data_IF_586720966219
#
_entry.id   IF_586720966219
#
_cell.length_a   1.000
_cell.length_b   1.000
_cell.length_c   1.000
_cell.angle_alpha   90.00
_cell.angle_beta   90.00
_cell.angle_gamma   90.00
#
_symmetry.space_group_name_H-M   'P 1'
#
loop_
_entity.id
_entity.type
_entity.pdbx_description
1 polymer ?
#
# COMPACT_ATOMS: atom_id res chain seq x y z
N UNK A 1 11.47 -0.15 4.36
CA UNK A 1 10.45 -0.38 5.22
C UNK A 1 11.53 -0.30 6.81
N UNK A 2 11.48 0.35 7.24
CA UNK A 2 11.82 0.72 8.95
C UNK A 2 11.10 0.54 9.88
N UNK A 3 11.36 -0.07 11.22
CA UNK A 3 10.55 0.04 12.25
C UNK A 3 11.12 1.03 13.02
N UNK A 4 10.27 2.52 13.15
CA UNK A 4 10.31 3.29 13.62
C UNK A 4 9.82 3.14 15.27
N UNK A 5 10.52 3.46 16.35
CA UNK A 5 10.29 3.77 17.87
C UNK A 5 10.49 5.09 18.33
N UNK A 6 9.00 4.88 19.22
CA UNK A 6 8.62 6.11 20.07
C UNK A 6 8.44 6.14 21.49
N UNK A 7 8.62 7.26 22.39
CA UNK A 7 8.25 7.49 23.26
C UNK A 7 7.55 8.54 23.84
N UNK A 8 6.91 8.09 24.54
CA UNK A 8 5.97 9.68 25.65
C UNK A 8 6.30 9.61 27.03
N UNK A 9 6.48 10.60 27.36
CA UNK A 9 6.58 10.49 29.12
C UNK A 9 5.08 11.28 29.54
N UNK A 10 4.61 10.54 30.26
CA UNK A 10 3.16 11.02 30.99
C UNK A 10 2.75 10.72 32.46
N UNK A 11 4.13 10.74 33.26
CA UNK A 11 4.36 10.38 34.34
C UNK A 11 3.55 9.39 35.24
N UNK A 12 3.34 9.05 36.15
CA UNK A 12 2.95 8.27 36.67
C UNK A 12 1.36 8.13 36.30
N UNK A 13 0.85 7.50 35.43
CA UNK A 13 -0.58 7.23 34.80
C UNK A 13 -1.21 6.86 34.99
N UNK A 14 -0.88 5.26 35.24
CA UNK A 14 -1.10 4.32 35.72
C UNK A 14 -2.57 3.90 34.76
N UNK A 15 -2.87 4.63 33.52
CA UNK A 15 -3.79 4.38 32.52
C UNK A 15 -5.40 5.56 32.80
N UNK A 16 -4.95 6.29 33.64
CA UNK A 16 -6.10 7.52 33.37
C UNK A 16 -6.51 8.26 32.23
N UNK A 17 -7.51 8.62 32.14
CA UNK A 17 -8.33 8.69 30.84
C UNK A 17 -7.03 9.91 30.08
N UNK A 18 -6.44 11.01 31.12
CA UNK A 18 -5.96 12.25 30.14
C UNK A 18 -4.80 11.81 29.68
N UNK A 19 -4.05 10.58 30.64
CA UNK A 19 -2.52 10.23 30.10
C UNK A 19 -3.17 9.46 28.82
N UNK A 20 -3.99 8.67 28.66
CA UNK A 20 -4.52 7.82 27.77
C UNK A 20 -4.77 9.32 26.30
N UNK A 21 -5.48 10.01 26.45
CA UNK A 21 -5.39 11.62 26.04
C UNK A 21 -3.76 12.02 25.00
N UNK A 22 -2.84 12.10 26.35
CA UNK A 22 -1.67 12.18 25.42
C UNK A 22 -1.34 10.96 24.27
N UNK A 23 -1.34 9.80 25.23
CA UNK A 23 -0.81 8.63 23.61
C UNK A 23 -1.81 8.69 22.67
N UNK A 24 -2.76 9.07 22.82
CA UNK A 24 -3.93 9.34 20.90
C UNK A 24 -3.46 10.77 20.53
N UNK A 25 -2.40 11.73 21.33
CA UNK A 25 -2.11 12.98 20.99
C UNK A 25 -0.40 12.39 19.96
N UNK A 26 0.23 11.98 20.53
CA UNK A 26 1.63 11.07 20.36
C UNK A 26 1.28 9.99 19.04
N UNK A 27 0.45 9.63 18.87
CA UNK A 27 -0.05 8.30 18.12
C UNK A 27 -0.70 9.28 16.85
N UNK A 28 -1.14 10.09 17.11
CA UNK A 28 -1.44 11.34 16.13
C UNK A 28 -0.22 12.08 15.08
N UNK A 29 0.07 12.36 15.95
CA UNK A 29 1.62 13.11 15.46
C UNK A 29 2.26 11.88 14.44
N UNK A 30 2.51 10.91 15.04
CA UNK A 30 3.59 9.85 14.22
C UNK A 30 2.67 9.67 13.38
N UNK A 31 1.64 8.78 13.21
CA UNK A 31 0.77 8.88 12.06
C UNK A 31 0.66 9.52 10.99
N UNK A 32 0.23 11.14 11.39
CA UNK A 32 -0.06 12.13 10.33
C UNK A 32 0.94 13.11 9.92
N UNK A 33 2.05 13.11 10.95
CA UNK A 33 2.92 14.18 10.74
C UNK A 33 4.26 13.66 10.27
N UNK A 34 4.55 12.42 10.83
CA UNK A 34 5.49 11.55 10.44
C UNK A 34 5.36 10.54 9.71
N UNK A 35 4.52 10.27 9.48
CA UNK A 35 4.39 9.17 8.57
C UNK A 35 4.32 7.46 8.77
N UNK A 36 4.26 7.60 9.83
CA UNK A 36 3.85 6.16 10.57
C UNK A 36 2.70 5.22 10.57
N UNK A 37 3.16 3.97 10.48
CA UNK A 37 2.02 3.70 10.14
C UNK A 37 0.57 3.73 11.17
N UNK A 38 -0.60 3.63 10.92
CA UNK A 38 -1.69 3.92 11.31
C UNK A 38 -2.04 2.99 12.42
N UNK A 39 -1.39 1.91 12.90
CA UNK A 39 -1.27 0.39 13.61
C UNK A 39 0.21 0.68 14.34
N UNK A 40 0.27 0.85 15.78
CA UNK A 40 1.06 0.51 16.71
C UNK A 40 2.03 -0.62 17.07
N UNK A 41 2.62 -1.46 17.36
CA UNK A 41 3.09 -2.38 18.15
C UNK A 41 3.34 -1.47 19.01
N UNK A 42 2.99 -1.71 20.62
CA UNK A 42 3.04 -1.16 21.91
C UNK A 42 3.73 -2.22 22.68
N UNK A 43 4.69 -1.84 23.52
CA UNK A 43 6.07 -2.40 23.78
C UNK A 43 5.65 -2.36 25.66
N UNK A 44 4.95 -3.00 26.47
CA UNK A 44 4.45 -2.89 27.99
C UNK A 44 5.21 -3.28 28.55
N UNK A 45 5.99 -2.76 29.50
CA UNK A 45 7.35 -3.07 30.45
C UNK A 45 6.61 -2.71 32.02
N UNK A 46 6.94 -3.64 32.81
CA UNK A 46 6.56 -3.20 34.01
C UNK A 46 4.87 -2.80 34.38
N UNK A 47 5.24 -1.33 34.87
CA UNK A 47 3.76 -0.42 34.75
C UNK A 47 3.36 0.13 33.77
N UNK A 48 4.25 0.01 32.95
CA UNK A 48 4.23 0.76 31.83
C UNK A 48 2.52 0.10 30.98
N UNK A 49 2.34 -1.60 31.53
CA UNK A 49 1.22 -2.12 31.01
C UNK A 49 0.12 -1.54 31.47
N UNK A 50 -0.25 -0.99 32.18
CA UNK A 50 -1.20 -0.49 33.04
C UNK A 50 -1.81 0.82 32.01
N UNK A 51 -0.76 1.37 31.15
CA UNK A 51 -1.09 2.40 30.31
C UNK A 51 -1.57 1.84 29.10
N UNK A 52 -0.51 1.07 28.19
CA UNK A 52 -0.90 0.96 27.00
C UNK A 52 -1.90 -0.32 26.88
N UNK A 53 -2.48 -1.37 28.16
CA UNK A 53 -3.29 -1.90 27.82
C UNK A 53 -4.74 -1.29 27.86
N UNK A 54 -4.85 -0.14 29.03
CA UNK A 54 -5.50 0.99 29.29
C UNK A 54 -6.26 1.66 27.72
N UNK A 55 -4.98 1.86 27.09
CA UNK A 55 -5.13 3.01 25.56
C UNK A 55 -6.00 1.78 24.29
N UNK A 56 -5.01 0.77 24.89
CA UNK A 56 -4.89 -0.36 23.42
C UNK A 56 -6.57 -1.09 23.46
N UNK A 57 -7.08 -1.38 24.82
CA UNK A 57 -8.52 -1.07 24.73
C UNK A 57 -9.25 -1.03 24.25
N UNK A 58 -9.39 0.86 24.52
CA UNK A 58 -9.88 1.88 23.82
C UNK A 58 -9.78 2.25 22.20
N UNK A 59 -8.64 2.05 21.68
CA UNK A 59 -8.15 1.96 20.27
C UNK A 59 -8.15 0.84 19.90
N UNK A 60 -8.81 -0.72 19.82
CA UNK A 60 -8.00 -1.82 19.56
C UNK A 60 -7.64 -1.71 17.74
N UNK A 61 -8.44 -0.78 17.10
CA UNK A 61 -7.97 -1.01 15.48
C UNK A 61 -6.85 0.01 15.04
N UNK A 62 -5.85 0.47 16.26
CA UNK A 62 -5.08 1.19 16.26
C UNK A 62 -3.59 0.52 16.58
N UNK A 63 -3.91 -0.86 17.30
CA UNK A 63 -3.07 -1.93 17.63
C UNK A 63 -2.34 -3.16 16.61
N UNK A 64 -2.04 -3.31 15.93
CA UNK A 64 -1.10 -4.20 15.46
C UNK A 64 -0.31 -5.52 16.39
N UNK A 65 0.28 -5.14 17.44
CA UNK A 65 0.38 -6.41 18.42
C UNK A 65 0.50 -5.30 20.21
N UNK A 66 0.62 -6.29 20.88
CA UNK A 66 0.97 -6.00 21.89
C UNK A 66 2.39 -6.88 22.98
N UNK A 67 3.50 -6.39 22.95
CA UNK A 67 4.91 -7.43 23.54
C UNK A 67 4.65 -6.74 24.78
N UNK A 68 5.38 -8.09 25.75
CA UNK A 68 5.49 -7.62 27.27
C UNK A 68 6.71 -8.25 27.76
N UNK A 69 7.27 -7.22 29.25
CA UNK A 69 8.07 -7.90 29.97
C UNK A 69 7.29 -7.54 31.10
N UNK A 70 6.98 -8.60 31.85
CA UNK A 70 6.66 -8.94 33.11
C UNK A 70 5.47 -7.56 33.31
N UNK A 71 4.58 -7.42 32.06
CA UNK A 71 3.90 -6.26 32.53
C UNK A 71 2.52 -6.08 33.44
N UNK A 72 2.63 -5.18 34.42
CA UNK A 72 1.53 -5.21 34.88
C UNK A 72 -0.16 -4.75 34.30
N UNK A 73 -0.93 -5.63 34.15
CA UNK A 73 -1.99 -5.73 33.67
C UNK A 73 -3.35 -5.50 34.79
N UNK A 74 -3.42 -5.47 35.90
CA UNK A 74 -4.37 -5.64 36.66
C UNK A 74 -3.82 -3.86 37.70
N UNK A 75 -4.71 -2.85 38.12
CA UNK A 75 -4.73 -2.42 39.26
C UNK A 75 -4.78 -2.90 40.44
N UNK A 76 -5.35 -3.49 40.30
CA UNK A 76 -5.64 -4.36 42.00
C UNK A 76 -4.20 -4.75 42.14
N UNK A 77 -3.24 -5.42 40.91
CA UNK A 77 -2.14 -5.36 41.27
C UNK A 77 -0.96 -5.04 42.01
N UNK A 78 0.59 -4.71 41.35
CA UNK A 78 1.27 -3.49 41.76
C UNK A 78 0.85 -2.34 40.92
N UNK A 79 1.10 -1.07 41.37
CA UNK A 79 1.18 -0.94 42.59
C UNK A 79 0.11 -1.42 43.47
N UNK A 80 -1.15 -1.22 42.90
CA UNK A 80 -2.34 -1.26 43.86
C UNK A 80 -3.23 -0.08 44.00
N UNK A 81 -4.45 -0.23 44.49
CA UNK A 81 -5.45 0.94 44.50
C UNK A 81 -5.00 2.11 44.87
N UNK A 82 -4.40 1.59 46.26
CA UNK A 82 -4.08 3.33 47.03
C UNK A 82 -3.00 4.00 46.34
N UNK A 83 -1.93 3.62 45.75
CA UNK A 83 -1.26 4.41 44.74
C UNK A 83 -1.99 4.91 43.40
N UNK A 84 -2.38 3.73 42.91
CA UNK A 84 -3.26 4.33 41.37
C UNK A 84 -4.39 5.39 41.73
N UNK A 85 -5.11 4.97 42.79
CA UNK A 85 -6.64 6.28 42.79
C UNK A 85 -6.06 7.48 42.81
N UNK A 86 -4.86 8.62 43.15
CA UNK A 86 -4.84 9.60 43.39
C UNK A 86 -4.49 9.95 41.80
N UNK A 87 -3.91 9.26 41.00
CA UNK A 87 -4.08 9.61 39.34
C UNK A 87 -5.37 9.63 38.71
N UNK A 88 -5.95 9.11 39.04
CA UNK A 88 -7.77 9.36 38.72
C UNK A 88 -8.48 10.02 39.44
N UNK A 89 -8.29 11.17 40.47
CA UNK A 89 -9.14 11.60 41.32
C UNK A 89 -9.71 11.39 42.03
N UNK A 90 -9.34 9.91 42.54
CA UNK A 90 -10.53 9.40 43.09
C UNK A 90 -9.94 8.61 44.45
N UNK A 91 -10.74 7.95 45.49
CA UNK A 91 -10.00 7.27 46.36
C UNK A 91 -10.03 6.06 46.59
N UNK A 92 -9.38 4.98 46.77
CA UNK A 92 -9.28 3.68 46.50
C UNK A 92 -10.34 3.12 46.44
N UNK A 93 -11.15 3.00 46.99
CA UNK A 93 -12.54 2.21 47.26
C UNK A 93 -13.15 2.54 46.42
N UNK A 94 -13.18 3.84 45.61
CA UNK A 94 -14.06 4.60 44.64
C UNK A 94 -13.54 4.25 43.04
N UNK A 95 -12.10 3.72 43.52
CA UNK A 95 -11.00 3.17 42.18
C UNK A 95 -12.04 1.72 42.01
N UNK A 96 -11.63 0.96 42.89
CA UNK A 96 -12.33 -0.46 42.89
C UNK A 96 -13.54 -0.40 42.29
N UNK A 97 -14.81 0.25 42.66
CA UNK A 97 -15.56 0.74 42.59
C UNK A 97 -15.82 0.59 40.66
N UNK A 98 -14.73 1.21 39.90
CA UNK A 98 -14.96 1.67 38.43
C UNK A 98 -14.15 0.53 38.04
N UNK A 99 -13.55 -0.20 38.55
CA UNK A 99 -12.67 -1.33 37.65
C UNK A 99 -12.98 -1.58 36.64
N UNK A 100 -14.45 -1.88 36.52
CA UNK A 100 -15.10 -2.60 35.11
C UNK A 100 -14.73 -1.43 33.87
N UNK A 101 -14.29 -0.34 34.34
CA UNK A 101 -14.18 0.49 33.45
C UNK A 101 -12.77 1.12 33.38
N UNK A 102 -11.47 1.46 34.23
CA UNK A 102 -10.71 1.41 34.38
C UNK A 102 -9.32 0.75 34.57
N UNK A 103 -9.82 -0.62 34.62
CA UNK A 103 -8.62 -1.88 34.97
C UNK A 103 -8.81 -2.81 33.29
N UNK A 104 -7.46 -2.72 32.55
CA UNK A 104 -7.31 -3.25 31.98
C UNK A 104 -7.49 -5.09 31.54
N UNK A 105 -7.28 -5.48 32.92
CA UNK A 105 -7.37 -6.35 32.57
C UNK A 105 -9.10 -7.38 32.13
N UNK A 106 -9.91 -6.05 32.56
CA UNK A 106 -10.97 -6.19 32.70
C UNK A 106 -12.10 -6.03 31.26
N UNK A 107 -10.84 -5.24 30.19
CA UNK A 107 -11.14 -4.63 28.59
C UNK A 107 -10.79 -5.37 28.11
N UNK A 108 -10.32 -6.78 27.99
CA UNK A 108 -9.50 -7.17 26.72
C UNK A 108 -10.56 -7.76 25.97
N UNK A 109 -11.80 -7.89 25.98
CA UNK A 109 -12.74 -7.92 24.44
C UNK A 109 -12.56 -7.49 23.43
N UNK A 110 -12.36 -6.01 23.14
CA UNK A 110 -12.24 -4.85 21.96
C UNK A 110 -11.01 -5.85 21.13
N UNK A 111 -9.97 -5.77 21.81
CA UNK A 111 -8.40 -6.55 21.58
C UNK A 111 -8.94 -7.37 21.00
N UNK A 112 -9.80 -8.64 21.64
CA UNK A 112 -9.74 -9.98 21.15
C UNK A 112 -10.62 -10.03 19.86
N UNK A 113 -11.61 -9.20 19.49
CA UNK A 113 -12.59 -9.00 18.94
C UNK A 113 -12.18 -8.48 17.55
N UNK A 114 -10.84 -7.27 17.84
CA UNK A 114 -10.07 -6.72 16.74
C UNK A 114 -8.69 -7.54 16.35
N UNK A 115 -8.90 -9.00 17.13
CA UNK A 115 -7.74 -10.07 16.79
C UNK A 115 -6.40 -9.42 17.04
N UNK A 116 -6.15 -8.61 18.04
CA UNK A 116 -4.84 -8.07 18.61
C UNK A 116 -4.41 -9.35 18.90
N UNK A 117 -2.86 -9.81 18.51
CA UNK A 117 -1.91 -10.62 18.97
C UNK A 117 -1.14 -10.48 20.21
N UNK A 118 -0.92 -10.60 21.58
CA UNK A 118 -0.46 -10.85 22.40
C UNK A 118 1.03 -11.66 22.80
N UNK A 119 2.25 -11.22 23.42
CA UNK A 119 3.50 -11.58 23.57
C UNK A 119 4.25 -10.85 24.75
N UNK A 120 3.96 -11.64 25.52
CA UNK A 120 4.53 -11.54 27.31
C UNK A 120 5.67 -12.73 27.84
N UNK A 121 6.44 -11.97 27.80
CA UNK A 121 7.64 -12.82 28.67
C UNK A 121 7.57 -12.52 30.08
N UNK A 122 7.36 -13.37 31.00
CA UNK A 122 6.98 -13.26 32.76
C UNK A 122 7.57 -14.73 33.69
N UNK A 123 8.59 -13.89 34.47
CA UNK A 123 8.69 -14.99 35.40
C UNK A 123 7.85 -16.11 36.55
N UNK A 124 8.53 -17.02 36.86
CA UNK A 124 7.36 -17.65 37.71
C UNK A 124 6.86 -17.22 39.37
N UNK A 125 8.47 -16.23 39.71
CA UNK A 125 8.49 -15.96 40.98
C UNK A 125 8.67 -14.83 40.96
N UNK A 126 8.06 -13.66 40.02
CA UNK A 126 7.85 -12.38 40.34
C UNK A 126 6.90 -12.38 41.51
N UNK A 127 7.50 -11.57 43.13
CA UNK A 127 6.63 -10.80 43.76
C UNK A 127 6.42 -9.60 43.70
N UNK A 128 7.06 -9.11 42.74
CA UNK A 128 6.30 -7.59 42.41
C UNK A 128 5.14 -7.27 41.78
N UNK A 129 5.13 -7.91 40.33
CA UNK A 129 4.03 -8.06 39.52
C UNK A 129 3.80 -9.92 39.41
N UNK A 130 2.86 -10.02 40.31
CA UNK A 130 2.73 -11.49 40.25
C UNK A 130 1.99 -12.16 39.18
N UNK A 131 2.66 -13.21 38.51
CA UNK A 131 2.21 -13.75 36.68
C UNK A 131 0.97 -14.02 36.82
N UNK A 132 0.21 -15.01 38.18
CA UNK A 132 -0.95 -15.36 38.66
C UNK A 132 -1.91 -14.06 38.21
N UNK A 133 -1.49 -13.04 38.44
CA UNK A 133 -2.64 -11.82 38.86
C UNK A 133 -2.52 -10.96 37.62
N UNK A 134 -1.37 -11.05 36.61
CA UNK A 134 -0.82 -10.48 35.38
C UNK A 134 -1.20 -11.32 34.37
N UNK A 135 0.34 -11.36 33.58
CA UNK A 135 -0.01 -12.21 32.60
C UNK A 135 -0.48 -13.54 32.42
N UNK A 136 -0.41 -14.11 33.38
CA UNK A 136 -1.20 -15.08 33.85
C UNK A 136 -2.94 -15.22 33.57
N UNK A 137 -3.26 -14.32 34.24
CA UNK A 137 -4.79 -14.11 34.14
C UNK A 137 -4.97 -13.46 32.81
N UNK A 138 -4.60 -12.19 31.97
CA UNK A 138 -4.54 -12.29 30.62
C UNK A 138 -4.87 -13.35 29.46
N UNK A 139 -3.82 -14.11 29.47
CA UNK A 139 -3.80 -15.18 29.30
C UNK A 139 -4.98 -16.22 29.06
N UNK A 140 -5.45 -16.44 30.33
CA UNK A 140 -6.66 -17.24 30.73
C UNK A 140 -7.67 -16.65 29.52
N UNK A 141 -7.87 -15.45 30.34
CA UNK A 141 -9.03 -14.47 29.86
C UNK A 141 -8.83 -14.27 28.64
N UNK A 142 -8.06 -13.87 27.62
CA UNK A 142 -8.01 -13.62 26.08
C UNK A 142 -8.19 -14.76 25.58
N UNK A 143 -7.47 -15.90 25.78
CA UNK A 143 -7.95 -17.62 25.03
C UNK A 143 -9.43 -17.29 25.44
N UNK A 144 -10.21 -17.20 26.51
CA UNK A 144 -11.76 -17.07 27.01
C UNK A 144 -12.38 -16.57 25.52
N UNK A 145 -12.04 -15.45 25.11
CA UNK A 145 -12.36 -14.26 24.27
C UNK A 145 -12.18 -14.88 22.65
N UNK A 146 -11.16 -15.68 22.49
CA UNK A 146 -10.65 -16.20 21.20
C UNK A 146 -9.50 -15.29 20.84
N UNK A 147 -8.60 -14.85 21.68
CA UNK A 147 -8.06 -13.86 21.33
C UNK A 147 -6.51 -14.90 21.53
N UNK A 148 -5.46 -14.61 20.15
CA UNK A 148 -3.67 -15.26 20.49
C UNK A 148 -3.07 -14.52 21.71
N UNK A 149 -2.53 -15.57 22.28
CA UNK A 149 -1.07 -14.70 22.94
C UNK A 149 -0.54 -16.04 23.54
N UNK A 150 0.77 -15.76 23.21
CA UNK A 150 2.02 -15.90 23.56
C UNK A 150 2.28 -15.98 24.65
N UNK A 151 2.98 -17.01 25.57
CA UNK A 151 3.11 -16.30 27.24
C UNK A 151 4.65 -17.45 27.63
N UNK A 152 5.53 -16.89 27.44
CA UNK A 152 6.65 -17.42 27.69
C UNK A 152 7.03 -17.73 29.12
N UNK A 153 7.62 -18.59 30.24
CA UNK A 153 7.57 -18.04 31.41
C UNK A 153 9.09 -18.45 32.34
N UNK A 154 10.03 -17.97 31.81
CA UNK A 154 11.25 -18.28 32.86
C UNK A 154 11.14 -19.20 33.64
N UNK A 155 12.00 -20.01 33.97
CA UNK A 155 11.86 -20.47 35.67
C UNK A 155 12.88 -19.60 36.37
N UNK A 156 12.39 -20.17 37.74
CA UNK A 156 13.21 -19.34 38.89
C UNK A 156 13.27 -17.88 38.76
N UNK A 157 12.86 -17.03 37.78
CA UNK A 157 12.48 -15.65 37.39
C UNK A 157 11.98 -14.68 38.24
N UNK A 158 12.32 -13.63 38.72
CA UNK A 158 11.56 -12.65 39.84
C UNK A 158 11.15 -11.19 38.55
N UNK A 159 11.14 -10.12 39.59
CA UNK A 159 10.97 -8.66 39.03
C UNK A 159 12.26 -7.85 39.08
N UNK A 160 13.26 -8.98 38.10
CA UNK A 160 14.97 -8.37 37.95
C UNK A 160 15.28 -7.94 36.74
N UNK A 161 16.48 -7.64 36.22
CA UNK A 161 17.06 -7.54 35.37
C UNK A 161 17.50 -8.54 34.64
N UNK A 162 17.31 -9.69 34.84
CA UNK A 162 18.42 -10.92 34.22
C UNK A 162 17.55 -10.47 32.55
N UNK A 163 19.34 -10.89 32.23
CA UNK A 163 19.37 -10.45 30.29
C UNK A 163 18.08 -11.34 29.43
N UNK A 164 17.72 -12.48 30.00
CA UNK A 164 16.45 -13.30 28.93
C UNK A 164 15.68 -12.72 28.89
N UNK A 165 15.38 -11.84 29.51
CA UNK A 165 13.85 -10.85 29.61
C UNK A 165 14.08 -9.87 28.47
N UNK A 166 15.12 -9.45 28.26
CA UNK A 166 15.75 -8.25 27.24
C UNK A 166 16.42 -8.90 25.62
N UNK A 167 17.08 -10.38 25.67
CA UNK A 167 17.32 -10.57 24.88
C UNK A 167 16.69 -12.31 24.03
N UNK A 168 14.86 -12.60 24.69
CA UNK A 168 14.21 -13.07 24.09
C UNK A 168 14.21 -12.94 22.39
N UNK A 169 14.92 -14.06 21.84
CA UNK A 169 14.47 -13.62 20.64
C UNK A 169 12.89 -13.84 20.01
N UNK A 170 12.87 -14.43 20.27
CA UNK A 170 11.12 -14.63 20.16
C UNK A 170 10.17 -13.34 20.13
N UNK A 171 10.29 -12.84 21.27
CA UNK A 171 9.79 -11.73 21.41
C UNK A 171 9.92 -10.58 20.30
N UNK A 172 11.27 -10.63 20.41
CA UNK A 172 11.91 -9.60 19.18
C UNK A 172 11.43 -9.66 17.77
N UNK A 173 11.25 -11.19 17.32
CA UNK A 173 10.76 -11.73 16.09
C UNK A 173 9.35 -11.37 15.74
N UNK A 174 8.71 -11.77 17.00
CA UNK A 174 7.17 -11.23 16.86
C UNK A 174 6.80 -9.58 16.87
N UNK A 175 7.29 -8.77 17.15
CA UNK A 175 7.36 -7.74 17.51
C UNK A 175 7.55 -7.06 15.59
N UNK A 176 9.15 -7.83 15.26
CA UNK A 176 9.01 -7.39 14.04
C UNK A 176 8.46 -7.97 12.79
N UNK A 177 7.81 -8.99 13.14
CA UNK A 177 6.85 -9.58 12.24
C UNK A 177 5.76 -8.37 12.07
N UNK A 178 4.89 -8.14 13.74
CA UNK A 178 3.91 -7.21 13.04
C UNK A 178 4.24 -5.88 13.13
N UNK A 179 5.40 -5.17 13.11
CA UNK A 179 5.69 -3.78 12.82
C UNK A 179 5.78 -4.07 11.36
N UNK A 180 6.69 -5.22 10.39
CA UNK A 180 6.55 -5.21 9.50
C UNK A 180 5.66 -5.53 8.23
N UNK A 181 4.54 -5.98 9.71
CA UNK A 181 2.64 -6.75 8.70
C UNK A 181 3.56 -7.69 8.06
N UNK A 182 2.40 -8.74 7.62
CA UNK A 182 2.50 -9.78 6.35
C UNK A 182 3.29 -9.57 5.14
N UNK A 183 4.27 -10.30 4.53
CA UNK A 183 5.14 -10.29 3.79
C UNK A 183 3.97 -10.41 2.71
N UNK A 184 4.31 -9.34 1.09
CA UNK A 184 3.69 -9.16 0.32
C UNK A 184 4.09 -10.12 -0.41
N UNK A 185 5.00 -10.81 0.15
CA UNK A 185 5.89 -11.96 -1.22
C UNK A 185 5.01 -13.46 -0.73
N UNK A 186 4.30 -13.01 -0.09
CA UNK A 186 3.00 -14.27 0.42
C UNK A 186 1.73 -14.48 -0.27
N UNK A 187 1.20 -13.15 -0.77
CA UNK A 187 0.47 -13.14 -2.09
C UNK A 187 0.31 -13.78 -3.22
N UNK A 188 -0.70 -14.83 -3.34
CA UNK A 188 -0.67 -15.59 -4.14
C UNK A 188 -1.95 -15.23 -5.37
N UNK A 189 -1.34 -14.58 -6.91
CA UNK A 189 -2.13 -14.30 -8.00
C UNK A 189 -2.98 -14.88 -8.39
N UNK A 190 -4.27 -14.46 -8.03
CA UNK A 190 -5.59 -15.30 -8.61
C UNK A 190 -5.78 -14.57 -10.12
N UNK A 191 -5.75 -15.72 -11.05
CA UNK A 191 -6.20 -15.26 -12.62
C UNK A 191 -7.88 -15.13 -12.63
N UNK A 192 -8.09 -14.01 -13.31
CA UNK A 192 -9.48 -13.80 -13.76
C UNK A 192 -9.91 -14.24 -14.89
N UNK A 193 -8.76 -14.14 -15.72
CA UNK A 193 -9.21 -14.24 -17.05
C UNK A 193 -8.23 -14.60 -17.98
N UNK A 194 -8.04 -14.87 -19.16
CA UNK A 194 -7.19 -14.85 -20.16
C UNK A 194 -7.51 -15.06 -21.59
N UNK A 195 -6.11 -15.51 -22.70
CA UNK A 195 -6.37 -15.43 -23.85
C UNK A 195 -6.23 -14.47 -24.66
N UNK A 196 -5.71 -12.94 -23.83
CA UNK A 196 -5.53 -11.52 -24.84
C UNK A 196 -4.60 -11.86 -25.46
N UNK A 197 -4.29 -11.18 -26.70
CA UNK A 197 -2.98 -10.54 -27.65
C UNK A 197 -2.21 -9.72 -26.79
N UNK A 198 -2.01 -8.75 -26.45
CA UNK A 198 -1.68 -7.96 -25.28
C UNK A 198 -2.25 -6.66 -24.87
N UNK A 199 -2.30 -7.53 -22.97
CA UNK A 199 -3.15 -6.81 -21.91
C UNK A 199 -2.25 -5.42 -21.73
N UNK A 200 -3.21 -4.29 -21.50
CA UNK A 200 -2.47 -3.19 -20.88
C UNK A 200 -3.60 -2.22 -20.29
N UNK A 201 -3.14 -1.22 -19.17
CA UNK A 201 -3.37 -0.41 -18.94
C UNK A 201 -4.81 -0.05 -17.66
N UNK A 202 -4.76 -1.40 -16.97
CA UNK A 202 -5.97 -1.90 -16.46
C UNK A 202 -6.77 -0.48 -15.38
N UNK A 203 -7.92 -0.23 -15.31
CA UNK A 203 -8.43 1.18 -14.75
C UNK A 203 -9.68 0.40 -13.84
N UNK A 204 -9.54 1.11 -12.59
CA UNK A 204 -11.21 1.06 -11.72
C UNK A 204 -11.91 1.57 -12.09
N UNK A 205 -13.10 1.66 -12.68
CA UNK A 205 -14.45 2.49 -12.71
C UNK A 205 -14.74 3.08 -11.69
N UNK A 206 -15.83 3.88 -11.98
CA UNK A 206 -16.46 4.38 -10.33
C UNK A 206 -17.84 3.38 -8.87
N UNK A 207 -18.21 2.45 -10.47
CA UNK A 207 -18.88 1.47 -9.99
C UNK A 207 -17.69 -0.05 -9.48
N UNK A 208 -16.45 0.21 -9.64
CA UNK A 208 -15.70 -0.83 -8.69
C UNK A 208 -15.21 -1.83 -9.91
N UNK A 209 -15.67 -1.60 -11.21
CA UNK A 209 -15.45 -2.57 -12.70
C UNK A 209 -13.94 -2.64 -12.68
N UNK A 210 -13.32 -3.30 -13.25
CA UNK A 210 -11.81 -3.08 -13.84
C UNK A 210 -11.96 -3.06 -15.18
N UNK A 211 -11.80 -1.99 -15.93
CA UNK A 211 -11.12 -2.21 -17.60
C UNK A 211 -9.66 -1.92 -17.84
N UNK A 212 -9.91 -2.85 -18.60
CA UNK A 212 -8.45 -3.09 -19.21
C UNK A 212 -7.98 -3.22 -21.06
N UNK A 213 -7.14 -3.31 -21.33
CA UNK A 213 -7.20 -2.56 -22.78
C UNK A 213 -6.45 -3.83 -23.39
N UNK A 214 -7.11 -4.02 -24.41
CA UNK A 214 -6.04 -5.30 -25.19
C UNK A 214 -5.38 -4.89 -26.20
N UNK A 215 -4.03 -4.47 -26.47
CA UNK A 215 -3.73 -3.58 -27.53
C UNK A 215 -4.04 -4.64 -29.11
N UNK A 216 -3.33 -5.81 -28.53
CA UNK A 216 -2.73 -6.28 -30.23
C UNK A 216 -4.53 -7.12 -30.56
N UNK A 217 -5.70 -7.22 -29.89
CA UNK A 217 -6.53 -7.51 -30.05
C UNK A 217 -7.62 -6.31 -30.40
N UNK A 218 -6.72 -5.01 -30.10
CA UNK A 218 -7.56 -3.53 -30.52
C UNK A 218 -9.55 -3.39 -29.68
N UNK A 219 -9.19 -3.78 -28.73
CA UNK A 219 -10.49 -4.18 -27.78
C UNK A 219 -10.18 -3.51 -26.21
N UNK A 220 -11.08 -2.83 -25.49
CA UNK A 220 -11.08 -2.68 -24.16
C UNK A 220 -12.19 -3.45 -23.23
N UNK A 221 -11.97 -4.39 -22.46
CA UNK A 221 -12.58 -5.75 -21.91
C UNK A 221 -13.32 -4.96 -20.51
N UNK A 222 -14.10 -5.45 -20.09
CA UNK A 222 -14.35 -4.86 -18.32
C UNK A 222 -14.56 -6.09 -17.11
N UNK A 223 -14.09 -6.00 -16.84
CA UNK A 223 -14.17 -7.11 -15.31
C UNK A 223 -15.32 -6.39 -14.38
N UNK A 224 -16.49 -7.24 -13.64
CA UNK A 224 -16.82 -6.97 -12.82
C UNK A 224 -16.81 -7.88 -11.53
N UNK A 225 -16.17 -7.29 -10.49
CA UNK A 225 -16.00 -8.16 -9.20
C UNK A 225 -16.92 -8.78 -8.61
N UNK A 226 -18.25 -8.26 -8.54
CA UNK A 226 -19.27 -8.77 -8.01
C UNK A 226 -19.95 -10.27 -8.88
N UNK A 227 -20.01 -10.21 -10.15
CA UNK A 227 -20.29 -11.58 -10.79
C UNK A 227 -19.11 -11.85 -11.46
N UNK A 228 -18.11 -11.58 -11.48
CA UNK A 228 -16.50 -12.71 -11.70
C UNK A 228 -16.58 -12.36 -13.41
N UNK A 229 -17.33 -11.50 -14.10
CA UNK A 229 -17.31 -12.25 -15.59
C UNK A 229 -16.67 -10.85 -16.41
N UNK A 230 -15.66 -11.11 -17.38
CA UNK A 230 -15.00 -10.39 -18.25
C UNK A 230 -16.12 -10.58 -19.68
N UNK A 231 -16.58 -9.27 -20.00
CA UNK A 231 -17.28 -8.89 -21.20
C UNK A 231 -16.26 -7.93 -21.88
N UNK A 232 -16.53 -7.52 -23.05
CA UNK A 232 -16.06 -6.91 -23.91
C UNK A 232 -16.72 -5.39 -23.86
N UNK A 233 -15.83 -4.28 -23.48
CA UNK A 233 -16.50 -2.89 -23.62
C UNK A 233 -16.87 -1.97 -25.02
N UNK A 234 -15.42 -2.11 -25.28
CA UNK A 234 -15.41 -1.73 -27.17
C UNK A 234 -14.27 -2.22 -28.03
N UNK A 235 -14.85 -3.08 -28.67
CA UNK A 235 -14.05 -3.20 -30.09
C UNK A 235 -13.35 -1.95 -30.66
N UNK A 236 -12.82 -2.07 -31.60
CA UNK A 236 -12.05 -0.96 -32.60
C UNK A 236 -11.66 0.11 -31.40
N UNK A 237 -11.13 -0.48 -30.52
CA UNK A 237 -10.72 0.21 -29.30
C UNK A 237 -9.73 1.70 -30.17
N UNK A 238 -8.83 1.89 -31.38
CA UNK A 238 -7.67 2.59 -31.49
C UNK A 238 -6.57 2.09 -31.28
N UNK A 239 -6.50 0.60 -30.61
CA UNK A 239 -5.40 0.11 -30.30
C UNK A 239 -5.13 0.98 -28.59
N UNK A 240 -6.33 0.79 -28.09
CA UNK A 240 -5.83 1.49 -26.82
C UNK A 240 -5.15 0.87 -26.11
N UNK A 241 -4.21 2.12 -25.19
CA UNK A 241 -3.20 0.92 -24.63
C UNK A 241 -3.58 1.34 -22.71
N UNK A 242 -2.95 2.37 -22.32
CA UNK A 242 -3.25 3.35 -21.08
C UNK A 242 -4.53 3.62 -21.05
N UNK A 243 -5.23 3.28 -19.76
CA UNK A 243 -6.35 3.36 -19.14
C UNK A 243 -6.72 4.51 -18.05
N UNK A 244 -7.30 5.17 -17.99
CA UNK A 244 -7.72 5.99 -16.79
C UNK A 244 -9.29 6.68 -16.60
N UNK A 245 -10.08 6.71 -15.33
CA UNK A 245 -11.07 7.08 -15.10
C UNK A 245 -10.82 8.57 -14.32
N UNK A 246 -11.54 9.75 -15.01
CA UNK A 246 -11.23 10.95 -14.66
C UNK A 246 -12.38 11.21 -13.46
N UNK A 247 -12.22 12.05 -12.41
CA UNK A 247 -12.83 12.36 -11.83
C UNK A 247 -14.32 12.31 -12.01
N UNK A 248 -15.51 12.72 -12.69
CA UNK A 248 -15.81 12.77 -13.78
C UNK A 248 -16.43 11.51 -14.21
N UNK A 249 -16.25 10.48 -13.91
CA UNK A 249 -16.40 9.01 -14.65
C UNK A 249 -16.29 8.66 -16.01
N UNK A 250 -15.62 9.68 -16.30
CA UNK A 250 -15.11 9.32 -18.18
C UNK A 250 -14.05 8.21 -18.31
N UNK A 251 -13.76 7.33 -19.37
CA UNK A 251 -12.65 6.84 -19.52
C UNK A 251 -12.18 7.39 -20.25
N UNK A 252 -10.49 7.50 -19.65
CA UNK A 252 -9.75 8.55 -20.94
C UNK A 252 -8.86 7.72 -21.21
N UNK A 253 -8.44 7.45 -22.48
CA UNK A 253 -7.63 6.30 -23.12
C UNK A 253 -6.62 6.78 -23.91
N UNK A 254 -5.50 6.52 -24.15
CA UNK A 254 -4.12 6.10 -24.97
C UNK A 254 -4.37 5.36 -26.21
N UNK A 255 -4.49 5.75 -27.15
CA UNK A 255 -4.64 5.42 -28.38
C UNK A 255 -3.36 5.75 -29.21
N UNK A 256 -2.56 4.30 -28.90
CA UNK A 256 -1.27 4.13 -29.86
C UNK A 256 -1.24 3.61 -30.85
N UNK A 257 -0.51 4.19 -31.69
CA UNK A 257 -0.01 3.66 -33.46
C UNK A 257 -0.16 2.55 -33.71
N UNK A 258 0.26 1.19 -32.71
CA UNK A 258 0.64 -0.33 -32.97
C UNK A 258 -0.04 -1.05 -34.22
N UNK A 259 0.37 -0.84 -35.03
CA UNK A 259 0.22 -0.86 -36.57
C UNK A 259 -1.61 -0.94 -36.93
N UNK A 260 -1.25 0.63 -37.16
CA UNK A 260 -2.63 1.26 -37.87
C UNK A 260 -3.67 1.82 -36.51
N UNK A 261 -3.21 1.99 -35.69
CA UNK A 261 -3.88 2.54 -34.38
C UNK A 261 -3.95 4.07 -34.46
N UNK A 262 -4.83 4.78 -33.27
CA UNK A 262 -5.58 5.89 -33.30
C UNK A 262 -4.52 7.04 -33.42
N UNK A 263 -3.17 6.84 -32.66
CA UNK A 263 -2.33 7.94 -32.54
C UNK A 263 -2.84 9.04 -31.83
N UNK A 264 -4.05 9.03 -30.32
CA UNK A 264 -4.54 10.08 -30.09
C UNK A 264 -5.03 9.89 -28.17
N UNK A 265 -5.20 10.73 -27.58
CA UNK A 265 -6.27 10.47 -26.42
C UNK A 265 -7.67 10.28 -26.87
N UNK A 266 -7.85 9.60 -26.57
CA UNK A 266 -9.69 9.54 -26.32
C UNK A 266 -10.75 9.71 -25.36
N UNK A 267 -11.49 10.19 -24.84
CA UNK A 267 -12.43 10.22 -23.94
C UNK A 267 -14.17 9.50 -24.11
N UNK A 268 -14.16 8.24 -23.72
CA UNK A 268 -15.34 7.50 -23.72
C UNK A 268 -16.29 8.71 -22.20
N UNK A 269 -17.30 8.71 -22.33
CA UNK A 269 -18.35 9.73 -21.89
C UNK A 269 -19.11 8.33 -21.09
N UNK A 270 -20.31 8.66 -20.49
CA UNK A 270 -20.96 7.04 -19.47
C UNK A 270 -22.49 6.85 -20.41
N UNK A 271 -22.47 7.67 -21.22
CA UNK A 271 -23.44 7.04 -22.63
C UNK A 271 -22.79 6.33 -23.34
N UNK A 272 -21.46 6.05 -23.43
CA UNK A 272 -20.74 5.35 -24.65
C UNK A 272 -20.12 6.49 -25.51
N UNK A 273 -20.25 7.94 -26.13
CA UNK A 273 -20.26 8.39 -26.74
C UNK A 273 -18.24 8.59 -26.49
N UNK A 274 -17.79 8.58 -27.48
CA UNK A 274 -15.92 8.18 -27.86
C UNK A 274 -16.00 9.97 -28.80
N UNK A 275 -14.98 10.50 -28.35
CA UNK A 275 -14.49 11.80 -28.98
C UNK A 275 -12.77 11.64 -28.64
N UNK A 276 -12.14 12.86 -29.61
CA UNK A 276 -10.84 12.46 -28.93
C UNK A 276 -10.62 14.32 -28.23
N UNK A 277 -9.90 14.43 -27.51
CA UNK A 277 -9.07 14.99 -26.72
C UNK A 277 -7.92 15.58 -27.41
N UNK A 278 -7.01 15.16 -27.81
CA UNK A 278 -5.80 15.35 -28.42
C UNK A 278 -5.75 14.31 -29.66
N UNK A 279 -5.07 14.63 -30.24
CA UNK A 279 -3.93 13.70 -31.51
C UNK A 279 -2.81 14.41 -32.04
N UNK A 280 -2.49 15.91 -31.80
CA UNK A 280 -1.47 16.29 -32.01
C UNK A 280 -0.92 17.73 -31.17
N UNK A 281 0.44 18.07 -31.42
CA UNK A 281 0.83 18.96 -30.25
C UNK A 281 1.58 20.36 -31.43
N UNK A 282 1.55 20.86 -31.26
CA UNK A 282 2.26 22.74 -32.61
C UNK A 282 1.53 22.08 -33.72
N UNK A 283 0.46 21.46 -33.90
CA UNK A 283 0.16 20.69 -35.73
C UNK A 283 1.14 19.67 -36.11
N UNK A 284 1.63 18.91 -35.12
CA UNK A 284 2.03 17.84 -34.91
C UNK A 284 1.61 16.55 -34.68
N UNK A 285 1.54 15.32 -35.61
CA UNK A 285 0.92 14.09 -34.94
C UNK A 285 1.88 13.57 -33.57
N UNK A 286 0.73 13.21 -32.74
CA UNK A 286 1.66 12.26 -31.96
C UNK A 286 1.93 11.05 -31.96
N UNK A 287 3.38 10.93 -31.04
CA UNK A 287 4.18 9.49 -31.27
C UNK A 287 3.01 8.18 -31.81
N UNK A 288 3.08 7.53 -30.81
CA UNK A 288 2.09 6.34 -29.75
C UNK A 288 2.05 6.66 -28.54
N UNK A 289 0.78 7.28 -28.08
CA UNK A 289 0.58 7.54 -26.62
C UNK A 289 0.50 5.73 -25.88
N UNK A 290 0.89 6.03 -24.97
CA UNK A 290 1.14 4.34 -24.37
C UNK A 290 -0.04 4.43 -23.01
N UNK A 291 0.91 5.36 -22.27
CA UNK A 291 0.14 5.05 -20.63
C UNK A 291 -0.18 6.83 -20.21
N UNK A 292 -0.80 6.69 -18.84
CA UNK A 292 -1.13 8.14 -18.32
C UNK A 292 -1.56 8.16 -17.10
N UNK A 293 -1.34 9.06 -16.65
CA UNK A 293 -2.05 9.68 -15.35
C UNK A 293 -2.59 10.90 -15.12
N UNK A 294 -3.44 11.54 -14.13
CA UNK A 294 -4.23 12.88 -13.97
C UNK A 294 -3.27 13.11 -12.71
N UNK A 295 -3.26 14.87 -12.89
CA UNK A 295 -2.73 15.50 -11.86
C UNK A 295 -4.01 15.26 -10.45
N UNK A 296 -3.55 15.64 -9.09
CA UNK A 296 -4.00 15.55 -7.97
C UNK A 296 -5.23 16.25 -7.94
N UNK A 297 -5.31 17.38 -8.67
CA UNK A 297 -6.12 18.25 -8.67
C UNK A 297 -7.34 17.79 -9.62
N UNK A 298 -6.91 17.11 -10.48
CA UNK A 298 -7.60 16.66 -11.40
C UNK A 298 -8.57 17.36 -13.07
N UNK A 299 -7.48 18.34 -12.84
CA UNK A 299 -7.26 19.27 -14.46
C UNK A 299 -6.45 18.72 -15.38
N UNK A 300 -5.56 18.38 -15.07
CA UNK A 300 -4.48 18.01 -16.96
C UNK A 300 -4.14 16.58 -16.84
N UNK A 301 -4.35 16.39 -17.66
CA UNK A 301 -3.67 14.89 -18.31
C UNK A 301 -2.48 14.49 -18.52
N UNK A 302 -1.96 13.43 -18.42
CA UNK A 302 -0.35 13.48 -18.81
C UNK A 302 -0.46 12.48 -19.39
N UNK A 303 0.11 12.20 -20.54
CA UNK A 303 0.32 10.75 -21.24
C UNK A 303 1.91 10.76 -21.80
N UNK A 304 2.31 9.77 -21.87
CA UNK A 304 3.93 9.11 -22.56
C UNK A 304 3.74 8.84 -23.88
N UNK A 305 4.38 9.32 -24.76
CA UNK A 305 4.56 9.74 -26.35
C UNK A 305 5.39 8.81 -26.98
N UNK A 306 6.07 7.17 -26.89
CA UNK A 306 7.02 6.90 -27.01
C UNK A 306 6.69 6.67 -28.35
N UNK A 307 7.79 5.36 -29.12
CA UNK A 307 7.81 4.90 -30.13
C UNK A 307 7.74 3.48 -30.03
N UNK A 308 7.47 2.30 -29.51
CA UNK A 308 7.57 0.80 -29.34
C UNK A 308 7.78 0.16 -30.77
N UNK A 309 6.81 0.41 -31.08
CA UNK A 309 6.26 -0.54 -32.59
C UNK A 309 5.05 0.30 -33.79
N UNK A 310 5.28 0.18 -34.73
CA UNK A 310 4.48 0.27 -35.76
C UNK A 310 5.70 1.30 -36.91
N UNK A 311 5.47 1.83 -37.89
CA UNK A 311 5.90 1.96 -38.96
C UNK A 311 5.37 3.94 -39.89
N UNK A 312 4.62 4.12 -38.55
CA UNK A 312 4.20 5.28 -39.63
C UNK A 312 5.13 6.47 -39.10
N UNK A 313 5.10 7.64 -40.07
CA UNK A 313 6.02 8.32 -39.83
C UNK A 313 5.51 9.32 -38.55
N UNK A 314 7.14 9.13 -37.85
CA UNK A 314 6.56 10.09 -36.92
C UNK A 314 6.99 11.85 -37.59
N UNK A 315 5.92 12.68 -37.07
CA UNK A 315 6.29 14.15 -36.95
C UNK A 315 7.15 14.79 -35.66
N UNK A 316 6.91 14.41 -34.61
CA UNK A 316 7.73 14.54 -33.28
C UNK A 316 8.94 13.91 -33.35
N UNK A 317 10.29 14.47 -33.45
CA UNK A 317 11.35 13.62 -33.49
C UNK A 317 12.21 13.01 -32.11
N UNK A 318 11.25 13.70 -30.84
CA UNK A 318 11.73 12.97 -29.80
C UNK A 318 10.30 12.17 -29.06
N UNK A 319 10.67 11.41 -28.26
CA UNK A 319 9.57 10.82 -27.43
C UNK A 319 9.95 11.35 -25.93
N UNK A 320 8.83 11.79 -25.28
CA UNK A 320 8.43 12.40 -24.10
C UNK A 320 7.02 12.15 -23.57
N UNK A 321 6.77 13.38 -22.38
CA UNK A 321 5.56 13.35 -21.52
C UNK A 321 4.62 14.95 -22.03
N UNK A 322 3.87 14.78 -22.25
CA UNK A 322 2.91 15.67 -22.75
C UNK A 322 2.03 15.59 -22.21
N UNK A 323 1.10 16.92 -21.70
CA UNK A 323 -0.13 17.21 -21.13
C UNK A 323 -1.54 18.14 -21.87
N UNK A 324 -2.24 17.26 -21.70
CA UNK A 324 -3.57 17.63 -22.03
C UNK A 324 -4.19 18.90 -20.96
N UNK A 325 -4.52 20.37 -21.18
CA UNK A 325 -5.03 21.08 -20.61
C UNK A 325 -6.92 20.97 -20.40
N UNK A 326 -7.19 21.81 -19.61
CA UNK A 326 -8.54 21.28 -19.63
C UNK A 326 -9.49 22.24 -21.16
N UNK A 327 -9.01 22.88 -21.16
CA UNK A 327 -9.12 23.70 -22.59
C UNK A 327 -9.12 23.21 -24.15
N UNK A 328 -8.47 22.08 -23.85
CA UNK A 328 -8.17 20.70 -24.90
C UNK A 328 -6.64 21.09 -25.70
N UNK A 329 -6.05 21.75 -25.17
CA UNK A 329 -4.77 22.37 -25.61
C UNK A 329 -3.75 21.42 -25.20
N UNK A 330 -2.72 21.36 -25.76
CA UNK A 330 -1.71 19.80 -26.09
C UNK A 330 -0.13 20.97 -25.70
N UNK A 331 0.44 20.63 -24.32
CA UNK A 331 2.21 21.04 -23.49
C UNK A 331 3.12 19.88 -23.47
N UNK A 332 4.26 20.36 -24.15
CA UNK A 332 5.55 19.70 -23.96
C UNK A 332 5.41 19.66 -22.41
N UNK A 333 5.64 18.55 -21.41
CA UNK A 333 5.86 18.57 -19.62
C UNK A 333 7.01 17.86 -19.74
N UNK A 334 7.67 17.31 -20.37
CA UNK A 334 9.09 17.07 -20.19
C UNK A 334 9.72 16.43 -21.60
N UNK A 335 10.89 16.44 -21.93
CA UNK A 335 11.20 15.45 -22.85
C UNK A 335 12.53 15.09 -22.45
N UNK A 336 12.77 14.95 -21.18
CA UNK A 336 14.27 14.35 -20.29
C UNK A 336 13.79 13.39 -19.98
N UNK A 337 13.36 12.23 -20.64
CA UNK A 337 13.07 10.97 -21.01
C UNK A 337 13.51 10.12 -21.75
N UNK A 338 14.00 9.05 -22.09
CA UNK A 338 14.45 8.89 -23.44
C UNK A 338 13.28 7.53 -23.79
N UNK A 339 12.32 7.22 -23.11
CA UNK A 339 11.47 6.12 -23.43
C UNK A 339 10.76 5.82 -22.60
N UNK A 340 9.82 6.71 -22.66
CA UNK A 340 8.99 7.18 -21.39
C UNK A 340 7.39 6.34 -21.55
N UNK A 341 7.33 5.14 -20.32
CA UNK A 341 6.14 4.05 -20.29
C UNK A 341 5.44 4.50 -19.34
N UNK A 342 4.98 4.13 -18.01
CA UNK A 342 4.63 3.94 -16.60
C UNK A 342 4.47 5.43 -16.25
N UNK A 343 3.59 5.61 -15.72
CA UNK A 343 3.51 7.58 -15.31
C UNK A 343 2.37 7.52 -14.12
N UNK A 344 2.65 7.71 -13.00
CA UNK A 344 1.99 8.18 -12.18
C UNK A 344 2.56 9.66 -11.41
N UNK A 345 1.39 9.94 -10.47
CA UNK A 345 1.90 11.16 -9.32
C UNK A 345 2.09 10.68 -8.25
N UNK A 346 3.21 11.73 -7.33
CA UNK A 346 3.07 11.10 -5.71
C UNK A 346 1.60 11.72 -5.11
N UNK A 347 1.58 11.15 -3.84
CA UNK A 347 0.27 11.37 -3.24
C UNK A 347 0.25 12.95 -2.85
N UNK A 348 1.29 13.52 -2.54
CA UNK A 348 0.59 14.90 -2.46
C UNK A 348 0.97 16.22 -3.84
N UNK A 349 1.17 15.07 -4.92
CA UNK A 349 1.08 15.96 -6.26
C UNK A 349 1.99 17.04 -6.93
N UNK A 350 3.65 16.99 -5.41
CA UNK A 350 4.36 17.27 -5.99
C UNK A 350 5.29 16.38 -6.98
N UNK A 351 5.84 15.63 -7.20
CA UNK A 351 6.15 14.22 -7.83
C UNK A 351 5.94 13.71 -8.84
N UNK A 352 5.94 13.50 -9.76
CA UNK A 352 6.12 12.40 -10.73
C UNK A 352 6.92 10.94 -10.76
N UNK A 353 6.45 10.36 -10.70
CA UNK A 353 7.20 8.73 -11.14
C UNK A 353 6.96 8.47 -12.42
N UNK A 354 8.12 7.85 -13.55
CA UNK A 354 7.97 7.76 -14.69
C UNK A 354 8.84 6.41 -15.05
N UNK A 355 8.52 5.60 -16.03
CA UNK A 355 9.42 4.54 -16.13
C UNK A 355 9.99 5.22 -17.53
N UNK A 356 11.11 4.92 -17.60
CA UNK A 356 11.83 5.03 -18.47
C UNK A 356 12.62 3.70 -19.40
N UNK A 357 12.02 3.09 -20.15
CA UNK A 357 11.92 1.61 -20.42
C UNK A 357 12.34 1.43 -21.73
N UNK A 358 13.74 2.12 -22.21
CA UNK A 358 14.55 1.65 -23.18
C UNK A 358 15.17 -0.16 -23.54
N UNK A 359 14.62 -1.07 -23.98
CA UNK A 359 14.88 -2.54 -24.13
C UNK A 359 15.92 -2.64 -25.03
N UNK A 360 16.94 -1.85 -25.45
CA UNK A 360 18.04 -1.89 -26.08
C UNK A 360 19.65 -2.28 -25.27
N UNK A 361 20.82 -3.10 -25.65
CA UNK A 361 21.54 -3.04 -24.77
C UNK A 361 22.42 -1.96 -24.31
N UNK A 362 22.08 -0.92 -24.83
CA UNK A 362 22.54 -0.16 -23.65
C UNK A 362 21.62 1.54 -23.45
N UNK A 363 20.41 0.85 -23.56
CA UNK A 363 19.20 1.73 -23.19
C UNK A 363 18.70 2.07 -21.96
N UNK A 364 18.22 2.96 -21.36
CA UNK A 364 18.00 2.89 -19.86
C UNK A 364 16.21 2.22 -19.61
N UNK A 365 16.87 1.52 -18.53
CA UNK A 365 15.67 1.04 -17.57
C UNK A 365 15.39 1.35 -16.28
N UNK A 366 14.99 2.62 -16.14
CA UNK A 366 15.02 2.99 -14.74
C UNK A 366 13.96 3.72 -14.40
N UNK A 367 13.50 4.00 -13.17
CA UNK A 367 12.92 4.30 -12.09
C UNK A 367 13.21 5.91 -11.78
N UNK A 368 12.32 6.86 -12.48
CA UNK A 368 12.51 7.99 -12.73
C UNK A 368 11.64 8.83 -11.60
N UNK A 369 12.13 10.24 -11.32
CA UNK A 369 11.11 11.23 -10.40
C UNK A 369 11.38 12.51 -11.18
N UNK A 370 10.59 13.47 -11.21
CA UNK A 370 10.43 14.78 -11.60
C UNK A 370 9.61 14.96 -10.71
N UNK A 371 10.36 16.63 -10.51
CA UNK A 371 9.47 17.44 -9.68
C UNK A 371 8.11 18.40 -10.31
N UNK A 372 7.03 18.25 -9.84
CA UNK A 372 6.04 19.62 -10.63
C UNK A 372 5.59 20.89 -10.54
N UNK A 373 6.26 21.73 -11.41
CA UNK A 373 6.60 23.09 -11.17
C UNK A 373 4.69 23.47 -11.43
N UNK A 374 4.36 24.85 -10.76
CA UNK A 374 3.17 25.42 -10.76
C UNK A 374 1.99 25.18 -11.70
N UNK A 375 2.88 25.09 -13.54
CA UNK A 375 2.33 24.90 -14.59
C UNK A 375 2.25 23.59 -15.08
N UNK A 376 2.43 22.97 -14.38
CA UNK A 376 2.80 21.84 -14.80
C UNK A 376 3.79 20.81 -15.47
N UNK A 377 5.13 21.61 -15.67
CA UNK A 377 5.64 20.79 -16.31
C UNK A 377 6.52 19.92 -15.18
N UNK A 378 7.38 19.02 -16.06
CA UNK A 378 8.16 18.10 -15.03
C UNK A 378 9.46 18.46 -15.26
N UNK A 379 10.35 18.84 -14.11
CA UNK A 379 11.50 19.16 -13.74
C UNK A 379 12.62 18.21 -12.98
N UNK A 380 13.48 18.72 -12.43
CA UNK A 380 14.75 18.27 -11.67
C UNK A 380 14.71 16.79 -12.07
N UNK A 381 14.85 16.29 -12.72
CA UNK A 381 15.02 14.55 -13.24
C UNK A 381 15.71 13.84 -12.06
N UNK A 382 15.79 13.08 -11.54
CA UNK A 382 16.49 12.45 -10.46
C UNK A 382 15.89 10.10 -10.63
N UNK A 383 17.17 9.95 -10.85
CA UNK A 383 16.78 8.24 -11.07
C UNK A 383 16.82 7.84 -9.59
N UNK A 384 15.84 7.18 -9.17
CA UNK A 384 15.56 6.42 -8.35
C UNK A 384 15.63 4.93 -8.19
N UNK A 385 15.71 4.28 -8.95
CA UNK A 385 16.29 3.04 -9.17
C UNK A 385 16.96 2.80 -10.89
N UNK A 386 17.82 1.68 -10.58
CA UNK A 386 18.31 1.63 -12.04
C UNK A 386 18.47 0.03 -12.21
N UNK A 387 17.99 -0.33 -13.31
CA UNK A 387 17.67 -2.33 -13.57
C UNK A 387 18.47 -2.94 -14.26
N UNK A 388 19.67 -1.81 -14.37
CA UNK A 388 21.07 -2.23 -15.59
C UNK A 388 20.63 -2.92 -16.75
N UNK A 389 21.12 -4.33 -17.08
CA UNK A 389 20.42 -5.19 -17.76
C UNK A 389 19.30 -5.92 -17.48
N UNK A 390 18.12 -5.88 -16.67
CA UNK A 390 17.29 -6.44 -16.57
C UNK A 390 15.77 -5.99 -17.29
N UNK A 391 14.39 -6.45 -17.24
CA UNK A 391 13.58 -5.60 -18.31
C UNK A 391 13.29 -4.26 -18.29
N UNK A 392 13.49 -3.47 -16.67
CA UNK A 392 12.72 -2.42 -16.31
C UNK A 392 11.46 -2.24 -15.89
N UNK A 393 10.41 -1.49 -15.75
CA UNK A 393 9.11 -0.94 -15.32
C UNK A 393 8.60 -0.65 -16.70
N UNK A 394 7.86 -1.76 -16.66
CA UNK A 394 6.48 -0.95 -17.39
C UNK A 394 5.36 -0.37 -17.32
N UNK A 395 4.40 -0.46 -16.70
CA UNK A 395 3.21 0.13 -16.02
C UNK A 395 3.13 -0.17 -14.22
N UNK A 396 2.63 1.41 -14.28
CA UNK A 396 2.85 1.49 -12.29
C UNK A 396 1.44 1.75 -11.54
N UNK A 397 1.42 1.42 -10.75
CA UNK A 397 0.42 2.64 -9.57
C UNK A 397 1.09 2.45 -8.40
N UNK A 398 0.35 3.69 -7.80
CA UNK A 398 0.47 4.22 -6.08
C UNK A 398 -0.34 3.49 -5.24
N UNK A 399 0.67 2.62 -4.51
CA UNK A 399 -0.59 2.53 -3.28
C UNK A 399 -0.23 3.13 -2.01
N UNK A 400 -1.65 2.70 -1.47
CA UNK A 400 -2.39 3.83 -0.11
C UNK A 400 -1.15 4.26 0.18
N UNK A 401 0.26 3.77 1.06
CA UNK A 401 0.99 4.51 1.74
C UNK A 401 2.23 5.33 0.95
N UNK A 402 1.81 5.68 -0.28
CA UNK A 402 2.60 6.26 -1.21
C UNK A 402 3.73 5.60 -1.73
N UNK A 403 3.64 4.25 -1.77
CA UNK A 403 4.65 3.46 -2.05
C UNK A 403 4.64 2.92 -3.87
N UNK A 404 5.81 3.04 -4.48
CA UNK A 404 5.29 2.54 -5.94
C UNK A 404 5.41 1.05 -6.12
N UNK A 405 4.18 0.83 -6.63
CA UNK A 405 3.80 -0.77 -7.24
C UNK A 405 4.40 -0.74 -8.74
N UNK A 406 5.03 -1.10 -9.38
CA UNK A 406 5.64 -1.02 -10.56
C UNK A 406 5.59 -2.87 -11.22
N UNK A 407 5.17 -2.92 -12.48
CA UNK A 407 5.08 -4.18 -12.99
C UNK A 407 6.73 -4.36 -13.70
N UNK A 408 7.55 -5.29 -13.45
CA UNK A 408 9.02 -5.50 -14.12
C UNK A 408 9.48 -6.80 -13.83
N UNK A 409 10.58 -7.18 -13.93
CA UNK A 409 11.16 -8.79 -14.24
C UNK A 409 10.67 -9.19 -15.57
N UNK A 410 11.11 -10.15 -15.61
CA UNK A 410 11.12 -11.33 -16.67
C UNK A 410 11.19 -12.84 -16.02
N UNK A 411 10.37 -13.68 -16.77
CA UNK A 411 10.50 -15.34 -16.50
C UNK A 411 10.91 -15.34 -15.23
N UNK A 412 11.70 -15.83 -14.07
CA UNK A 412 11.39 -16.06 -12.74
C UNK A 412 11.07 -14.84 -12.02
N UNK A 413 11.85 -13.94 -12.30
CA UNK A 413 11.80 -12.38 -11.62
C UNK A 413 10.80 -11.77 -12.18
N UNK A 414 9.52 -12.38 -12.90
CA UNK A 414 8.29 -11.66 -13.49
C UNK A 414 7.22 -11.43 -11.75
N UNK A 415 7.27 -9.88 -11.80
CA UNK A 415 6.39 -9.72 -10.57
C UNK A 415 5.95 -7.91 -10.28
N UNK A 416 5.78 -7.91 -9.26
CA UNK A 416 5.12 -6.65 -9.38
C UNK A 416 6.40 -6.15 -7.55
N UNK A 417 7.48 -5.26 -8.65
CA UNK A 417 8.54 -4.49 -7.43
C UNK A 417 8.09 -3.22 -6.87
N UNK A 418 8.18 -3.11 -5.72
CA UNK A 418 7.25 -2.64 -4.47
C UNK A 418 8.56 -1.47 -4.47
N UNK A 419 8.44 -0.12 -4.35
CA UNK A 419 9.69 0.84 -4.08
C UNK A 419 8.93 1.63 -3.20
N UNK A 420 9.95 2.07 -1.84
CA UNK A 420 9.41 3.01 -1.14
C UNK A 420 9.45 4.72 -2.26
N UNK A 421 8.89 5.71 -1.92
CA UNK A 421 8.64 6.96 -2.98
C UNK A 421 10.42 7.47 -2.91
N UNK A 422 11.21 7.45 -2.10
CA UNK A 422 12.59 7.45 -2.39
C UNK A 422 13.23 6.28 -3.69
N UNK A 423 12.49 5.36 -3.51
CA UNK A 423 13.84 4.58 -5.48
C UNK A 423 13.90 3.20 -4.63
N UNK A 424 13.56 3.05 -2.90
CA UNK A 424 14.62 2.00 -2.33
C UNK A 424 13.52 0.71 -2.80
N UNK A 425 14.09 -0.70 -3.14
CA UNK A 425 12.88 -1.82 -3.48
C UNK A 425 12.94 -2.21 -2.10
N UNK A 426 11.47 -2.36 -2.01
CA UNK A 426 10.87 -2.95 -0.72
C UNK A 426 11.00 -4.83 -0.83
N UNK A 427 10.26 -5.28 -1.65
CA UNK A 427 10.02 -6.53 -2.27
C UNK A 427 9.91 -6.66 -3.28
N UNK A 428 9.54 -7.50 -4.11
CA UNK A 428 9.01 -8.32 -5.13
C UNK A 428 7.78 -9.39 -4.78
N UNK A 429 6.58 -8.89 -5.47
CA UNK A 429 5.60 -9.96 -5.13
C UNK A 429 5.44 -10.40 -6.58
N UNK A 430 6.19 -11.67 -6.80
CA UNK A 430 5.87 -12.61 -8.09
C UNK A 430 4.83 -12.87 -8.72
N UNK A 431 4.39 -13.06 -9.74
CA UNK A 431 4.04 -13.57 -11.03
C UNK A 431 4.04 -14.99 -11.91
N UNK A 432 3.06 -14.88 -12.65
CA UNK A 432 3.35 -16.27 -13.40
C UNK A 432 3.47 -16.10 -14.63
N UNK A 433 3.76 -14.71 -14.82
CA UNK A 433 4.04 -14.17 -16.01
C UNK A 433 4.52 -12.98 -16.29
N UNK A 434 5.48 -12.77 -17.38
CA UNK A 434 5.79 -11.08 -17.79
C UNK A 434 4.62 -9.73 -17.44
N UNK A 435 4.78 -8.99 -16.46
CA UNK A 435 3.61 -8.43 -16.08
C UNK A 435 3.94 -7.19 -17.25
N UNK A 436 2.71 -5.95 -17.64
CA UNK A 436 2.94 -4.94 -18.14
C UNK A 436 2.11 -4.33 -17.39
N UNK A 437 0.75 -4.24 -16.90
CA UNK A 437 0.63 -2.93 -15.64
C UNK A 437 -0.16 -3.11 -14.52
N UNK A 438 -0.60 -1.92 -13.83
CA UNK A 438 -1.31 -2.26 -12.72
C UNK A 438 -2.09 -1.41 -12.15
N UNK A 439 -3.37 -1.37 -11.51
CA UNK A 439 -4.05 -0.37 -10.68
C UNK A 439 -4.49 -1.10 -9.73
N UNK A 440 -4.94 0.10 -8.49
CA UNK A 440 -5.75 -0.49 -7.68
C UNK A 440 -7.50 -0.49 -7.22
N UNK A 441 -7.68 -1.19 -6.96
CA UNK A 441 -9.20 -0.94 -6.81
C UNK A 441 -9.71 -1.68 -5.20
N UNK A 442 -10.90 -1.77 -4.79
CA UNK A 442 -11.25 -2.24 -3.48
C UNK A 442 -12.89 -3.28 -3.87
N UNK A 443 -12.45 -4.24 -3.55
CA UNK A 443 -13.55 -5.28 -3.86
C UNK A 443 -13.59 -5.66 -2.34
N UNK A 444 -15.29 -5.15 -1.57
CA UNK A 444 -16.16 -5.73 -0.47
C UNK A 444 -15.11 -6.04 0.92
N UNK A 445 -14.35 -5.00 1.20
CA UNK A 445 -13.40 -4.65 2.18
C UNK A 445 -12.12 -5.12 1.99
N UNK A 446 -11.09 -5.14 0.88
CA UNK A 446 -10.06 -5.79 0.45
C UNK A 446 -9.96 -4.73 -0.26
N UNK A 447 -8.63 -3.99 -0.66
CA UNK A 447 -7.33 -3.74 -1.08
C UNK A 447 -6.68 -4.07 -1.97
N UNK A 448 -6.92 -4.38 -3.60
CA UNK A 448 -7.20 -5.40 -4.00
C UNK A 448 -6.12 -4.76 -5.53
N UNK A 449 -4.75 -4.89 -5.90
CA UNK A 449 -4.05 -4.71 -7.09
C UNK A 449 -4.51 -5.84 -8.38
N UNK A 450 -4.81 -4.99 -9.42
CA UNK A 450 -5.38 -5.73 -10.44
C UNK A 450 -4.15 -5.88 -11.40
N UNK A 451 -3.78 -6.34 -11.75
CA UNK A 451 -2.52 -7.00 -12.75
C UNK A 451 -2.93 -7.45 -14.40
N UNK A 452 -2.17 -6.50 -15.37
CA UNK A 452 -2.05 -7.50 -16.76
C UNK A 452 -0.93 -7.87 -16.36
N UNK A 453 -0.90 -9.58 -16.97
CA UNK A 453 0.22 -9.76 -17.58
C UNK A 453 0.24 -10.84 -18.38
N UNK A 454 1.10 -11.87 -18.44
CA UNK A 454 1.19 -12.97 -19.26
C UNK A 454 0.68 -13.88 -18.91
N UNK A 455 -0.24 -15.05 -19.63
CA UNK A 455 -1.16 -16.51 -18.84
C UNK A 455 0.18 -16.75 -18.54
N UNK A 456 0.32 -18.13 -17.30
CA UNK A 456 0.79 -18.95 -17.12
C UNK A 456 1.58 -19.72 -18.33
N UNK A 457 2.93 -19.93 -17.66
CA UNK A 457 3.84 -20.76 -18.70
C UNK A 457 2.81 -22.28 -18.78
N UNK A 458 2.83 -22.66 -20.27
CA UNK A 458 2.21 -24.13 -20.47
C UNK A 458 1.69 -24.15 -22.06
N UNK A 459 1.66 -23.10 -22.21
CA UNK A 459 0.20 -22.80 -23.71
C UNK A 459 1.12 -22.87 -24.89
N UNK A 460 0.08 -23.30 -25.83
CA UNK A 460 1.48 -23.52 -27.24
C UNK A 460 1.10 -22.21 -27.79
N UNK A 461 0.76 -21.14 -27.54
CA UNK A 461 0.82 -20.19 -28.06
C UNK A 461 1.17 -18.93 -26.77
N UNK A 462 1.80 -17.95 -26.31
CA UNK A 462 1.71 -17.16 -25.14
C UNK A 462 0.83 -16.46 -25.12
N UNK A 463 -0.09 -16.06 -24.27
CA UNK A 463 -0.90 -15.23 -24.21
C UNK A 463 -0.99 -14.29 -23.59
N UNK A 464 -2.08 -13.34 -23.13
CA UNK A 464 -2.45 -12.29 -22.04
C UNK A 464 -3.60 -12.66 -21.21
N UNK A 465 -3.28 -12.09 -20.00
CA UNK A 465 -4.17 -11.94 -18.93
C UNK A 465 -4.53 -11.48 -17.78
N UNK A 466 -5.61 -11.26 -16.90
CA UNK A 466 -5.44 -10.23 -16.11
C UNK A 466 -5.69 -11.05 -14.50
N UNK A 467 -5.11 -10.65 -13.80
CA UNK A 467 -4.82 -11.03 -12.28
C UNK A 467 -5.64 -9.98 -11.11
N UNK A 468 -5.52 -10.80 -9.97
CA UNK A 468 -5.81 -9.79 -9.01
C UNK A 468 -5.38 -10.48 -7.66
N UNK A 469 -4.53 -9.91 -6.78
CA UNK A 469 -3.36 -9.28 -5.75
C UNK A 469 -4.76 -9.16 -4.63
N UNK A 470 -4.80 -9.46 -3.80
CA UNK A 470 -5.84 -8.90 -1.98
C UNK A 470 -4.70 -8.88 -1.31
N UNK A 471 -4.31 -7.35 -1.52
CA UNK A 471 -3.43 -6.81 0.16
C UNK A 471 -3.48 -7.11 1.49
N UNK A 472 -5.20 -7.86 2.15
CA UNK A 472 -5.05 -7.42 3.14
C UNK A 472 -5.84 -8.59 3.77
N UNK A 473 -5.32 -9.90 3.23
CA UNK A 473 -5.60 -11.26 4.10
C UNK A 473 -4.96 -11.41 5.58
#
# INVERSE_FOLDING_TARGET
SGIGIGSSHSGDSYGRPEACGIYTKFHKLLTTERGLDQKACLLARSRGGLMLYKWAADNPTKVTCIAGIYPVCDLRSYPGLNRAAPAYGMKADELEKSLKINNPVEKLKPLADAKVPIFHIHGNVDRVVPLKSNSGDVAKRYQRLGGKMHLVVPNGQGHNMWKGFFYCQELVDFVITHAKGTPLSSLEPELIWEGGEFTEGPAVGPDGSVLFSDVGADTIYKFSPENKKVNTFRERSGRANGLIFDPAGNLIACEGANTGGGRRISVTSKNGKVRTLTKEWQGKRVNSPNDLAIDNVGKNIYFTDPRYVGEEKREIEFEGIFMVRPDGSTELATKDVKKPNGIIFSKDGKKVFVADHEVTNDGTRQLLSFSVTAEGKLENKQTLHDFGSSRGIDGMALGPRGNIFATAGSGKEAGIYVFEPGGNLLQVINLPGDPTNCTFGHEKNSLTLYVTAQSPKGQKKQSYALYRLRLDK
#
